data_IF_977376196876
#
_entry.id   IF_977376196876
#
_cell.length_a   1.000
_cell.length_b   1.000
_cell.length_c   1.000
_cell.angle_alpha   90.00
_cell.angle_beta   90.00
_cell.angle_gamma   90.00
#
_symmetry.space_group_name_H-M   'P 1'
#
loop_
_entity.id
_entity.type
_entity.pdbx_description
1 polymer ?
#
# COMPACT_ATOMS: atom_id res chain seq x y z
N UNK A 1 16.44 38.21 -21.74
CA UNK A 1 17.30 36.81 -21.42
C UNK A 1 16.24 36.38 -20.08
N UNK A 2 15.17 35.65 -20.21
CA UNK A 2 14.76 35.53 -19.61
C UNK A 2 14.35 33.62 -20.48
N UNK A 3 15.14 32.54 -20.16
CA UNK A 3 15.75 31.44 -20.58
C UNK A 3 16.33 30.51 -19.76
N UNK A 4 15.54 30.30 -18.57
CA UNK A 4 15.93 29.23 -17.78
C UNK A 4 14.77 28.59 -17.01
N UNK A 5 13.80 28.26 -18.11
CA UNK A 5 12.31 26.73 -17.53
C UNK A 5 12.85 25.72 -18.10
N UNK A 6 13.39 24.97 -17.02
CA UNK A 6 13.87 23.51 -17.33
C UNK A 6 12.57 22.37 -17.65
N UNK A 7 11.17 23.18 -17.57
CA UNK A 7 10.25 22.28 -18.27
C UNK A 7 9.63 22.99 -19.66
N UNK A 8 10.26 23.48 -20.15
CA UNK A 8 9.47 24.53 -21.69
C UNK A 8 9.53 23.28 -22.53
N UNK A 9 10.48 22.33 -22.26
CA UNK A 9 10.56 21.07 -23.50
C UNK A 9 9.79 20.07 -22.95
N UNK A 10 8.97 20.20 -22.14
CA UNK A 10 7.74 18.86 -22.15
C UNK A 10 6.28 19.57 -22.68
N UNK A 11 6.19 20.72 -22.91
CA UNK A 11 5.08 20.60 -23.52
C UNK A 11 4.63 20.17 -25.28
N UNK A 12 5.80 19.90 -25.58
CA UNK A 12 5.41 20.07 -27.24
C UNK A 12 5.82 18.38 -27.51
N UNK A 13 5.22 17.52 -26.67
CA UNK A 13 4.90 15.64 -27.08
C UNK A 13 3.16 15.51 -26.33
N UNK A 14 2.83 16.33 -26.21
CA UNK A 14 0.89 16.33 -25.52
C UNK A 14 0.17 16.66 -27.46
N UNK A 15 0.42 17.26 -28.29
CA UNK A 15 0.02 17.51 -29.24
C UNK A 15 -0.26 16.69 -30.62
N UNK A 16 -0.86 15.84 -30.42
CA UNK A 16 -1.18 15.18 -32.01
C UNK A 16 -2.63 14.75 -31.41
N UNK A 17 -4.20 15.14 -31.50
CA UNK A 17 -5.45 14.44 -31.49
C UNK A 17 -5.42 13.81 -32.78
N UNK A 18 -7.07 13.20 -33.14
CA UNK A 18 -7.36 12.22 -32.74
C UNK A 18 -7.72 11.37 -34.17
N UNK A 19 -8.18 9.88 -34.30
CA UNK A 19 -8.39 9.34 -34.81
C UNK A 19 -9.56 8.40 -34.58
N UNK A 20 -10.86 8.43 -34.85
CA UNK A 20 -12.48 7.90 -34.79
C UNK A 20 -12.26 7.04 -36.03
N UNK A 21 -12.44 5.55 -35.58
CA UNK A 21 -12.68 4.71 -36.19
C UNK A 21 -13.60 3.52 -35.32
N UNK A 22 -14.79 3.66 -36.10
CA UNK A 22 -16.13 3.43 -35.72
C UNK A 22 -16.12 2.32 -36.57
N UNK A 23 -16.32 0.54 -36.11
CA UNK A 23 -16.01 -0.67 -36.26
C UNK A 23 -16.72 -1.82 -35.67
N UNK A 24 -17.97 -1.53 -35.71
CA UNK A 24 -19.16 -2.55 -35.06
C UNK A 24 -19.02 -3.78 -36.41
N UNK A 25 -19.08 -5.06 -35.69
CA UNK A 25 -19.30 -6.33 -36.64
C UNK A 25 -19.06 -7.44 -35.57
N UNK A 26 -20.45 -7.57 -35.53
CA UNK A 26 -21.32 -8.55 -34.68
C UNK A 26 -20.54 -9.92 -35.24
N UNK A 27 -20.30 -11.21 -34.34
CA UNK A 27 -20.39 -12.81 -34.23
C UNK A 27 -20.03 -13.35 -35.83
N UNK A 28 -18.94 -14.13 -35.19
CA UNK A 28 -19.08 -15.57 -36.31
C UNK A 28 -18.15 -16.61 -35.28
N UNK A 29 -18.71 -17.68 -34.33
CA UNK A 29 -18.30 -18.66 -33.78
C UNK A 29 -17.87 -19.55 -34.83
N UNK A 30 -16.30 -20.14 -34.63
CA UNK A 30 -15.78 -21.46 -35.17
C UNK A 30 -15.22 -21.94 -33.96
N UNK A 31 -15.43 -22.95 -33.15
CA UNK A 31 -14.74 -23.78 -32.48
C UNK A 31 -13.80 -24.67 -32.99
N UNK A 32 -12.36 -24.76 -33.03
CA UNK A 32 -11.84 -26.11 -33.13
C UNK A 32 -10.89 -26.21 -31.83
N UNK A 33 -10.73 -27.28 -31.55
CA UNK A 33 -9.42 -28.20 -30.58
C UNK A 33 -8.39 -27.60 -30.07
N UNK A 34 -8.62 -27.60 -28.51
CA UNK A 34 -7.33 -28.49 -27.71
C UNK A 34 -6.26 -27.94 -28.14
N UNK A 35 -5.49 -27.29 -27.83
CA UNK A 35 -4.30 -27.58 -27.34
C UNK A 35 -3.92 -27.23 -25.76
N UNK A 36 -4.14 -28.34 -25.07
CA UNK A 36 -4.14 -28.81 -23.72
C UNK A 36 -2.27 -28.79 -23.76
N UNK A 37 -1.58 -27.14 -24.15
CA UNK A 37 -0.24 -27.27 -23.70
C UNK A 37 -0.83 -26.52 -22.21
N UNK A 38 -0.95 -27.39 -21.01
CA UNK A 38 -1.01 -26.85 -19.70
C UNK A 38 0.16 -26.41 -19.23
N UNK A 39 0.13 -25.11 -19.76
CA UNK A 39 1.33 -24.11 -19.38
C UNK A 39 0.57 -24.24 -17.97
N UNK A 40 1.33 -25.03 -16.98
CA UNK A 40 1.11 -24.90 -15.52
C UNK A 40 2.34 -23.00 -15.49
N UNK A 41 1.74 -22.55 -15.64
CA UNK A 41 1.75 -21.33 -14.31
C UNK A 41 2.79 -21.34 -13.36
N UNK A 42 3.96 -21.51 -13.50
CA UNK A 42 5.05 -21.70 -12.22
C UNK A 42 4.70 -20.82 -11.30
N UNK A 43 3.62 -20.85 -10.76
CA UNK A 43 3.13 -19.79 -9.90
C UNK A 43 4.81 -19.99 -9.16
N UNK A 44 5.85 -18.01 -8.67
CA UNK A 44 6.71 -18.25 -8.21
C UNK A 44 6.56 -18.88 -6.72
N UNK A 45 6.76 -19.64 -5.98
CA UNK A 45 7.00 -19.78 -4.92
C UNK A 45 7.36 -19.18 -3.59
N UNK A 46 6.37 -18.34 -3.07
CA UNK A 46 6.90 -17.35 -2.28
C UNK A 46 7.08 -17.49 -1.15
N UNK A 47 7.92 -17.07 -0.12
CA UNK A 47 8.43 -17.57 0.58
C UNK A 47 8.32 -16.31 1.76
N UNK A 48 7.48 -16.53 2.90
CA UNK A 48 7.05 -15.32 3.68
C UNK A 48 8.19 -15.06 4.68
N UNK A 49 9.45 -15.61 4.91
CA UNK A 49 10.21 -15.08 5.22
C UNK A 49 11.22 -14.08 4.84
N UNK A 50 11.08 -14.22 3.02
CA UNK A 50 12.10 -12.96 2.64
C UNK A 50 11.29 -12.07 1.46
N UNK A 51 9.94 -12.91 1.29
CA UNK A 51 9.24 -12.03 -0.13
C UNK A 51 7.95 -11.30 0.92
N UNK A 52 7.77 -9.93 0.49
CA UNK A 52 6.48 -9.31 0.90
C UNK A 52 5.13 -9.75 0.68
N UNK A 53 4.39 -9.68 1.56
CA UNK A 53 2.99 -10.43 1.14
C UNK A 53 2.24 -9.59 0.56
N UNK A 54 2.37 -8.54 0.35
CA UNK A 54 1.30 -6.84 -0.10
C UNK A 54 2.30 -6.69 -1.16
N UNK A 55 1.54 -6.80 -2.14
CA UNK A 55 1.77 -6.29 -4.14
C UNK A 55 1.94 -4.83 -3.42
N UNK A 56 1.79 -4.09 -4.17
CA UNK A 56 2.23 -1.88 -4.93
C UNK A 56 0.69 -1.51 -4.95
N UNK A 57 -0.09 -2.30 -5.62
CA UNK A 57 -1.69 -1.41 -5.56
C UNK A 57 -2.82 -1.91 -5.05
N UNK A 58 -2.39 -2.66 -4.16
CA UNK A 58 -3.57 -3.40 -3.26
C UNK A 58 -3.87 -2.28 -1.87
N UNK A 59 -3.10 -1.33 -1.92
CA UNK A 59 -3.61 -0.30 -0.40
C UNK A 59 -4.58 1.10 -0.99
N UNK A 60 -5.46 0.94 0.23
CA UNK A 60 -6.41 2.12 0.27
C UNK A 60 -5.82 2.92 0.88
N UNK A 61 -5.24 3.75 0.68
CA UNK A 61 -4.76 5.17 1.27
C UNK A 61 -5.67 6.03 2.02
N UNK A 62 -5.44 6.16 3.33
CA UNK A 62 -6.57 6.98 4.04
C UNK A 62 -5.42 7.95 5.34
N UNK A 63 -5.57 9.32 4.96
CA UNK A 63 -5.00 9.92 5.66
C UNK A 63 -5.26 10.10 7.65
N UNK A 64 -4.29 10.01 8.25
CA UNK A 64 -4.10 9.49 10.05
C UNK A 64 -4.69 11.29 10.43
N UNK A 65 -5.24 11.47 11.10
CA UNK A 65 -5.65 12.79 11.92
C UNK A 65 -4.97 12.59 13.76
N UNK A 66 -3.61 12.26 13.15
CA UNK A 66 -2.79 12.34 14.86
C UNK A 66 -2.43 13.53 14.91
N UNK A 67 -2.01 13.81 16.24
CA UNK A 67 -0.27 15.05 16.18
C UNK A 67 0.62 14.67 15.79
N UNK A 68 1.64 15.45 15.74
CA UNK A 68 3.19 15.36 14.90
C UNK A 68 3.58 14.21 16.02
N UNK A 69 4.07 14.65 17.40
CA UNK A 69 4.55 13.84 18.30
C UNK A 69 4.16 12.38 18.19
N UNK A 70 2.24 12.10 18.34
CA UNK A 70 1.77 10.73 18.17
C UNK A 70 3.02 9.95 16.96
N UNK A 71 2.74 10.60 16.10
CA UNK A 71 3.39 10.20 14.88
C UNK A 71 5.07 9.71 14.49
N UNK A 72 5.61 10.89 14.74
CA UNK A 72 7.16 10.59 15.04
C UNK A 72 7.45 9.58 16.25
N UNK A 73 6.45 9.44 17.19
CA UNK A 73 6.73 8.57 18.48
C UNK A 73 6.35 6.78 17.74
N UNK A 74 5.44 7.00 17.25
CA UNK A 74 5.18 5.92 15.98
C UNK A 74 5.79 4.98 14.73
N UNK A 75 6.54 5.98 13.87
CA UNK A 75 7.19 5.79 13.18
C UNK A 75 8.70 5.02 13.82
N UNK A 76 9.22 5.81 15.11
CA UNK A 76 10.27 5.57 15.39
C UNK A 76 10.22 4.12 16.18
N UNK A 77 8.73 3.87 17.01
CA UNK A 77 8.54 2.72 17.26
C UNK A 77 8.54 1.53 16.37
N UNK A 78 7.94 2.11 14.98
CA UNK A 78 7.87 0.69 13.84
C UNK A 78 9.43 0.28 13.67
N UNK A 79 9.92 1.89 13.37
CA UNK A 79 11.41 0.98 12.76
C UNK A 79 12.58 0.16 14.00
N UNK A 80 12.45 0.80 14.83
CA UNK A 80 13.44 0.38 15.96
C UNK A 80 13.00 -0.58 17.01
N UNK A 81 11.48 -1.06 17.10
CA UNK A 81 11.16 -2.28 17.81
C UNK A 81 10.48 -3.03 17.09
N UNK A 82 9.34 -3.20 15.93
CA UNK A 82 8.46 -3.82 15.64
C UNK A 82 9.26 -4.39 14.75
N UNK A 83 10.16 -3.78 13.43
CA UNK A 83 10.59 -3.96 12.59
C UNK A 83 12.19 -4.96 13.01
N UNK A 84 12.86 -4.46 14.33
CA UNK A 84 13.98 -5.03 14.93
C UNK A 84 13.49 -6.58 15.26
N UNK A 85 12.02 -6.37 16.21
CA UNK A 85 11.86 -8.10 16.57
C UNK A 85 11.08 -8.69 15.45
N UNK A 86 11.25 -8.55 14.44
CA UNK A 86 10.89 -9.32 13.05
C UNK A 86 11.79 -9.26 12.62
N UNK A 87 13.00 -8.65 12.24
CA UNK A 87 14.34 -9.14 11.61
C UNK A 87 14.86 -10.09 12.90
N UNK A 88 15.04 -10.16 13.90
CA UNK A 88 15.32 -11.48 15.23
C UNK A 88 14.54 -12.88 15.05
N UNK A 89 13.13 -12.57 14.34
CA UNK A 89 12.59 -13.62 14.31
C UNK A 89 12.86 -14.66 12.55
N UNK A 90 14.02 -13.70 12.03
CA UNK A 90 14.36 -13.79 10.99
C UNK A 90 13.49 -13.33 9.51
N UNK A 91 12.16 -12.56 9.59
CA UNK A 91 11.71 -11.98 8.73
C UNK A 91 13.19 -10.83 7.92
N UNK A 92 12.55 -10.92 6.06
CA UNK A 92 13.50 -9.91 5.51
C UNK A 92 12.48 -8.86 4.64
N UNK A 93 12.89 -8.14 4.42
CA UNK A 93 12.03 -7.50 3.14
C UNK A 93 10.77 -7.10 3.82
N UNK A 94 10.99 -6.34 5.18
CA UNK A 94 9.44 -6.31 6.10
C UNK A 94 8.83 -4.83 5.22
N UNK A 95 7.91 -4.63 4.61
CA UNK A 95 7.30 -3.22 4.04
C UNK A 95 6.11 -2.98 5.67
N UNK A 96 6.91 -1.70 5.83
CA UNK A 96 5.75 -0.45 6.58
C UNK A 96 4.49 -0.91 6.61
N UNK A 97 3.99 -1.06 5.09
CA UNK A 97 2.27 -1.68 5.30
C UNK A 97 1.67 -3.11 5.90
N UNK A 98 2.91 -3.81 5.63
CA UNK A 98 2.70 -5.40 6.48
C UNK A 98 2.44 -4.80 7.95
N UNK A 99 3.43 -4.33 8.78
CA UNK A 99 3.56 -3.88 9.83
C UNK A 99 2.15 -2.80 10.25
N UNK A 100 1.72 -2.71 9.73
CA UNK A 100 0.68 -1.08 9.65
C UNK A 100 -0.82 -1.52 10.03
N UNK A 101 -0.51 -2.87 8.42
CA UNK A 101 -1.46 -3.67 8.39
C UNK A 101 -2.38 -5.05 10.12
N UNK A 102 -0.76 -5.26 10.16
CA UNK A 102 -0.93 -6.47 11.37
C UNK A 102 -1.49 -5.51 12.67
N UNK A 103 -1.05 -4.33 13.12
CA UNK A 103 -1.01 -3.58 14.01
C UNK A 103 -2.50 -2.82 13.97
N UNK A 104 -3.19 -2.89 13.02
CA UNK A 104 -4.73 -2.25 12.82
C UNK A 104 -5.66 -3.67 12.90
N UNK A 105 -5.18 -4.50 12.38
CA UNK A 105 -6.15 -5.83 12.66
C UNK A 105 -5.90 -6.64 13.85
N UNK A 106 -4.57 -6.52 14.96
CA UNK A 106 -4.52 -6.33 16.39
C UNK A 106 -5.51 -5.69 16.92
N UNK A 107 -5.53 -4.48 17.17
CA UNK A 107 -6.46 -3.18 17.38
C UNK A 107 -7.92 -3.96 17.44
N UNK A 108 -8.44 -4.41 16.23
CA UNK A 108 -9.67 -5.06 15.80
C UNK A 108 -10.06 -6.59 16.60
N UNK A 109 -9.27 -7.12 15.83
CA UNK A 109 -9.34 -8.46 16.33
C UNK A 109 -9.00 -8.87 17.93
N UNK A 110 -8.04 -8.08 18.35
CA UNK A 110 -8.39 -8.54 20.15
C UNK A 110 -9.48 -7.88 20.77
N UNK A 111 -10.37 -6.56 20.18
CA UNK A 111 -11.11 -6.15 20.51
C UNK A 111 -10.20 -5.19 21.34
N UNK A 112 -9.39 -4.23 21.39
CA UNK A 112 -8.95 -3.43 22.27
C UNK A 112 -9.52 -1.91 22.45
N UNK A 113 -11.04 -2.09 22.58
CA UNK A 113 -12.17 -0.97 22.27
C UNK A 113 -11.60 -0.24 23.70
N UNK A 114 -11.34 -1.18 24.73
CA UNK A 114 -11.55 -0.34 25.95
C UNK A 114 -10.38 0.56 26.02
N UNK A 115 -8.92 -0.38 26.16
CA UNK A 115 -7.80 0.34 25.81
C UNK A 115 -7.68 1.84 25.19
N UNK A 116 -8.03 1.62 23.82
CA UNK A 116 -8.28 2.73 23.11
C UNK A 116 -9.63 3.93 24.08
N UNK A 117 -10.53 3.79 24.27
CA UNK A 117 -11.01 4.48 25.18
C UNK A 117 -10.53 5.24 26.32
N UNK A 118 -9.80 4.50 26.95
CA UNK A 118 -8.76 5.14 28.06
C UNK A 118 -8.22 5.81 27.75
N UNK A 119 -6.94 5.82 26.51
CA UNK A 119 -6.39 6.56 26.21
C UNK A 119 -6.81 7.76 25.70
N UNK A 120 -7.75 7.64 25.40
CA UNK A 120 -8.73 8.72 24.75
C UNK A 120 -9.21 9.62 25.50
N UNK A 121 -9.68 9.02 27.03
CA UNK A 121 -10.03 9.97 28.31
C UNK A 121 -9.15 10.59 28.55
N UNK A 122 -7.85 9.87 28.92
CA UNK A 122 -6.73 10.84 29.63
C UNK A 122 -6.20 11.51 28.49
N UNK A 123 -6.11 11.65 27.13
CA UNK A 123 -6.16 12.30 26.32
C UNK A 123 -6.74 13.88 26.33
N UNK A 124 -7.76 13.82 26.80
CA UNK A 124 -8.83 14.66 27.47
C UNK A 124 -8.17 15.12 28.34
N UNK A 125 -8.12 14.36 29.37
CA UNK A 125 -8.36 15.47 30.93
C UNK A 125 -7.02 15.67 30.36
N UNK A 126 -5.60 15.37 30.39
CA UNK A 126 -5.07 16.00 30.22
C UNK A 126 -4.53 17.27 29.44
N UNK A 127 -5.29 17.49 28.32
CA UNK A 127 -5.35 18.69 27.67
C UNK A 127 -6.16 19.31 28.50
N UNK A 128 -7.03 19.68 29.67
CA UNK A 128 -7.50 20.26 30.46
C UNK A 128 -7.03 20.61 31.27
N UNK A 129 -5.72 20.67 31.76
CA UNK A 129 -4.58 20.51 32.95
C UNK A 129 -3.46 21.12 32.43
N UNK A 130 -3.34 21.65 30.91
CA UNK A 130 -2.78 22.83 30.21
C UNK A 130 -3.28 23.89 30.30
#
# INVERSE_FOLDING_TARGET
MSDDDPFADLGDTLEEEPDDNTGDTDEASESEAVDETSSQEVVPQHDPMTDPAFTYEAAKQRPFYARETTIDDFDSWLKYEMERELNKQGYQNIVVREMTDALLRTVVEENLIDEVAERFEEARESAFLE
#
